data_IF_893400737699
#
_entry.id   IF_893400737699
#
_cell.length_a   1.000
_cell.length_b   1.000
_cell.length_c   1.000
_cell.angle_alpha   90.00
_cell.angle_beta   90.00
_cell.angle_gamma   90.00
#
_symmetry.space_group_name_H-M   'P 1'
#
loop_
_entity.id
_entity.type
_entity.pdbx_description
1 polymer ?
#
# COMPACT_ATOMS: atom_id res chain seq x y z
N UNK A 1 25.75 -28.74 -25.42
CA UNK A 1 26.13 -28.03 -24.01
C UNK A 1 26.19 -26.56 -23.65
N UNK A 2 26.74 -25.72 -24.48
CA UNK A 2 27.05 -24.15 -24.31
C UNK A 2 25.44 -23.63 -24.31
N UNK A 3 24.56 -24.05 -25.35
CA UNK A 3 23.14 -23.62 -25.20
C UNK A 3 22.09 -24.02 -24.13
N UNK A 4 22.36 -25.03 -23.63
CA UNK A 4 21.80 -25.23 -22.31
C UNK A 4 21.94 -24.96 -21.07
N UNK A 5 23.34 -24.23 -20.79
CA UNK A 5 23.65 -23.29 -19.88
C UNK A 5 23.43 -22.09 -20.25
N UNK A 6 23.24 -21.61 -21.30
CA UNK A 6 22.46 -20.44 -21.34
C UNK A 6 20.76 -20.60 -21.01
N UNK A 7 20.55 -21.39 -21.62
CA UNK A 7 18.75 -21.66 -21.14
C UNK A 7 18.54 -21.33 -19.75
N UNK A 8 19.49 -22.48 -19.14
CA UNK A 8 19.38 -22.59 -17.46
C UNK A 8 19.27 -21.30 -16.72
N UNK A 9 20.55 -20.51 -17.32
CA UNK A 9 20.38 -19.38 -16.40
C UNK A 9 19.63 -18.08 -16.52
N UNK A 10 19.04 -18.09 -18.23
CA UNK A 10 18.14 -17.13 -18.39
C UNK A 10 16.43 -17.96 -17.56
N UNK A 11 16.53 -19.16 -17.57
CA UNK A 11 15.23 -19.63 -16.98
C UNK A 11 15.37 -18.69 -15.46
N UNK A 12 16.67 -19.05 -14.54
CA UNK A 12 17.37 -18.56 -13.39
C UNK A 12 16.86 -17.02 -12.95
N UNK A 13 16.93 -16.38 -14.62
CA UNK A 13 17.02 -14.98 -14.26
C UNK A 13 15.28 -14.57 -14.54
N UNK A 14 14.92 -15.06 -15.28
CA UNK A 14 13.45 -14.92 -15.20
C UNK A 14 12.64 -15.25 -13.47
N UNK A 15 13.25 -16.48 -13.00
CA UNK A 15 12.61 -16.45 -11.91
C UNK A 15 12.56 -15.56 -10.75
N UNK A 16 13.87 -15.59 -10.82
CA UNK A 16 13.98 -13.96 -10.09
C UNK A 16 13.34 -12.51 -10.18
N UNK A 17 12.91 -12.28 -11.11
CA UNK A 17 11.80 -11.59 -11.33
C UNK A 17 10.34 -11.31 -10.63
N UNK A 18 10.16 -12.71 -10.50
CA UNK A 18 9.14 -13.66 -9.72
C UNK A 18 9.44 -12.98 -8.26
N UNK A 19 9.97 -11.38 -7.88
CA UNK A 19 9.99 -10.58 -6.67
C UNK A 19 9.24 -10.58 -5.91
N UNK A 20 8.07 -10.84 -5.35
CA UNK A 20 6.95 -11.45 -4.42
C UNK A 20 6.45 -9.55 -3.63
N UNK A 21 6.17 -9.11 -4.87
CA UNK A 21 4.80 -8.06 -4.59
C UNK A 21 4.02 -8.76 -3.60
N UNK A 22 4.23 -8.51 -2.02
CA UNK A 22 3.66 -9.03 -1.21
C UNK A 22 2.72 -7.71 -1.14
N UNK A 23 1.35 -8.00 -1.85
CA UNK A 23 0.25 -7.12 -1.98
C UNK A 23 0.23 -6.89 -0.50
N UNK A 24 0.29 -5.32 -0.03
CA UNK A 24 -0.31 -4.32 0.69
C UNK A 24 -1.62 -4.67 1.26
N UNK A 25 -2.04 -5.79 2.25
CA UNK A 25 -3.16 -5.51 2.55
C UNK A 25 -4.45 -4.42 2.53
N UNK A 26 -5.64 -4.10 1.81
CA UNK A 26 -6.10 -3.32 1.57
C UNK A 26 -6.92 -2.73 3.44
N UNK A 27 -7.29 -0.95 3.30
CA UNK A 27 -8.33 -1.07 4.01
C UNK A 27 -9.15 -1.76 4.68
N UNK A 28 -9.86 -2.47 3.17
CA UNK A 28 -10.98 -3.00 4.17
C UNK A 28 -10.58 -4.35 3.76
N UNK A 29 -9.82 -4.97 3.86
CA UNK A 29 -9.17 -6.29 4.54
C UNK A 29 -8.81 -6.20 5.71
N UNK A 30 -8.04 -5.28 6.01
CA UNK A 30 -7.31 -5.30 6.99
C UNK A 30 -8.73 -4.83 8.20
N UNK A 31 -9.70 -4.16 7.82
CA UNK A 31 -10.82 -3.68 8.53
C UNK A 31 -12.02 -4.90 8.76
N UNK A 32 -12.08 -5.98 7.70
CA UNK A 32 -12.99 -7.59 8.41
C UNK A 32 -12.42 -8.09 9.14
N UNK A 33 -10.43 -7.81 8.86
CA UNK A 33 -9.86 -8.78 9.87
C UNK A 33 -9.55 -8.35 11.48
N UNK A 34 -9.94 -6.99 11.69
CA UNK A 34 -10.20 -6.36 13.03
C UNK A 34 -11.34 -7.00 13.35
N UNK A 35 -12.83 -6.72 12.48
CA UNK A 35 -13.47 -6.98 12.97
C UNK A 35 -13.42 -8.54 13.89
N UNK A 36 -13.14 -9.37 12.70
CA UNK A 36 -12.88 -10.77 12.67
C UNK A 36 -12.12 -11.32 14.21
N UNK A 37 -11.09 -10.95 14.77
CA UNK A 37 -10.47 -10.66 15.59
C UNK A 37 -11.50 -10.26 16.79
N UNK A 38 -12.35 -9.86 16.27
CA UNK A 38 -13.39 -8.92 17.79
C UNK A 38 -12.50 -7.90 18.42
N UNK A 39 -12.05 -7.49 17.80
CA UNK A 39 -11.46 -5.83 18.05
C UNK A 39 -12.08 -4.93 18.57
N UNK A 40 -13.20 -5.01 17.87
CA UNK A 40 -14.14 -4.38 17.93
C UNK A 40 -15.42 -4.59 19.24
N UNK A 41 -15.04 -5.49 20.08
CA UNK A 41 -15.72 -5.21 21.58
C UNK A 41 -15.25 -4.13 22.21
N UNK A 42 -13.80 -3.81 22.25
CA UNK A 42 -13.36 -2.62 22.92
C UNK A 42 -12.94 -1.67 21.95
N UNK A 43 -12.62 -1.67 20.36
CA UNK A 43 -12.83 -0.48 19.83
C UNK A 43 -14.52 -0.23 18.91
N UNK A 44 -15.41 0.57 19.95
CA UNK A 44 -17.11 0.94 19.57
C UNK A 44 -16.72 2.59 19.87
N UNK A 45 -15.88 2.91 20.13
CA UNK A 45 -15.99 4.65 20.83
C UNK A 45 -16.13 4.60 21.87
N UNK A 46 -16.82 3.89 22.92
CA UNK A 46 -17.30 4.15 24.49
C UNK A 46 -15.94 3.72 25.14
N UNK A 47 -15.17 2.27 24.92
CA UNK A 47 -13.57 1.75 25.62
C UNK A 47 -13.24 2.26 24.96
N UNK A 48 -12.56 2.11 23.65
CA UNK A 48 -11.72 2.31 22.87
C UNK A 48 -11.77 3.03 21.54
N UNK A 49 -11.16 4.06 20.81
CA UNK A 49 -11.67 4.69 19.44
C UNK A 49 -11.99 2.93 18.45
N UNK A 50 -12.85 4.45 17.53
CA UNK A 50 -13.89 2.86 16.63
C UNK A 50 -12.19 2.40 15.43
N UNK A 51 -13.29 1.17 14.81
CA UNK A 51 -11.80 1.31 13.14
C UNK A 51 -11.22 2.36 13.01
N UNK A 52 -12.39 3.59 12.77
CA UNK A 52 -11.84 5.00 11.52
C UNK A 52 -11.12 5.60 12.46
N UNK A 53 -11.31 5.91 13.43
CA UNK A 53 -10.41 6.23 14.56
C UNK A 53 -8.91 5.44 15.19
N UNK A 54 -9.04 5.15 14.27
CA UNK A 54 -7.74 3.86 14.57
C UNK A 54 -6.93 4.28 13.43
N UNK A 55 -7.65 4.37 12.23
CA UNK A 55 -7.35 4.47 10.85
C UNK A 55 -6.30 5.80 10.73
N UNK A 56 -7.17 6.78 11.42
CA UNK A 56 -7.36 8.19 11.25
C UNK A 56 -5.75 8.34 12.46
N UNK A 57 -5.70 8.06 13.34
CA UNK A 57 -4.93 8.08 14.45
C UNK A 57 -3.61 8.14 13.85
N UNK A 58 -3.45 6.84 13.06
CA UNK A 58 -1.99 6.34 12.13
C UNK A 58 -1.90 7.16 11.22
N UNK A 59 -3.08 8.07 10.03
CA UNK A 59 -2.74 8.83 9.28
C UNK A 59 -2.53 10.26 9.69
N UNK A 60 -2.68 10.55 10.71
CA UNK A 60 -2.58 11.97 11.62
C UNK A 60 -0.84 12.20 12.00
N UNK A 61 -0.55 10.39 12.59
CA UNK A 61 0.84 10.34 12.54
C UNK A 61 2.13 9.92 11.85
N UNK A 62 1.43 9.92 10.78
CA UNK A 62 2.61 9.45 9.51
C UNK A 62 3.27 10.53 9.07
N UNK A 63 4.78 10.41 9.22
CA UNK A 63 5.31 11.22 9.24
C UNK A 63 6.22 11.76 10.90
N UNK A 64 5.52 11.96 11.52
CA UNK A 64 5.66 12.37 12.93
C UNK A 64 6.98 11.50 13.73
N UNK A 65 7.49 10.48 13.97
CA UNK A 65 8.09 9.35 14.29
C UNK A 65 9.01 8.83 13.08
N UNK A 66 10.41 8.83 13.58
CA UNK A 66 11.39 8.03 13.06
C UNK A 66 11.46 6.34 12.69
N UNK A 67 10.37 5.73 13.49
CA UNK A 67 10.43 3.88 13.68
C UNK A 67 8.44 4.33 14.17
N UNK A 68 7.73 3.04 13.73
CA UNK A 68 6.60 2.43 14.63
C UNK A 68 7.18 2.37 15.69
N UNK A 69 8.50 2.11 16.02
CA UNK A 69 8.57 1.01 17.38
C UNK A 69 8.53 3.49 18.37
N UNK A 70 9.19 3.78 18.24
CA UNK A 70 8.45 5.53 18.43
C UNK A 70 7.46 5.61 18.34
N UNK A 71 6.95 6.14 17.54
CA UNK A 71 5.54 5.85 17.74
C UNK A 71 4.85 5.26 18.47
N UNK A 72 5.14 3.43 19.19
CA UNK A 72 4.30 3.38 19.69
C UNK A 72 4.55 3.86 21.87
N UNK A 73 6.03 3.95 21.58
CA UNK A 73 6.56 3.99 22.67
C UNK A 73 6.36 5.44 23.13
N UNK A 74 6.07 6.30 21.99
CA UNK A 74 6.10 7.67 22.90
C UNK A 74 4.09 8.50 22.38
N UNK A 75 3.30 7.53 21.74
CA UNK A 75 1.99 8.27 20.91
C UNK A 75 1.06 7.37 21.78
N UNK A 76 1.53 5.76 21.68
CA UNK A 76 0.59 4.67 21.90
C UNK A 76 0.69 4.29 23.38
N UNK A 77 1.73 3.86 23.90
CA UNK A 77 1.97 3.17 24.93
C UNK A 77 1.35 3.84 26.15
N UNK A 78 1.56 5.15 26.54
CA UNK A 78 1.35 6.10 27.80
C UNK A 78 -0.10 5.71 27.82
N UNK A 79 -0.66 6.15 26.39
CA UNK A 79 -2.21 5.95 26.85
C UNK A 79 -2.88 4.61 26.94
N UNK A 80 -2.14 3.46 26.47
CA UNK A 80 -2.94 2.25 26.48
C UNK A 80 -2.77 1.90 28.35
N UNK A 81 -1.53 2.41 28.81
CA UNK A 81 -1.53 2.33 30.51
C UNK A 81 -2.22 3.08 31.20
N UNK A 82 -2.55 4.36 30.54
CA UNK A 82 -3.55 5.04 31.50
C UNK A 82 -4.93 4.43 31.73
N UNK A 83 -5.31 3.76 30.57
CA UNK A 83 -6.56 2.99 30.20
C UNK A 83 -6.31 1.74 31.23
N UNK A 84 -5.19 2.05 31.97
CA UNK A 84 -4.66 0.86 33.12
C UNK A 84 -4.31 -1.23 32.81
N UNK A 85 -3.79 -0.79 31.32
CA UNK A 85 -3.24 -2.42 30.64
C UNK A 85 -1.75 -1.87 30.48
N UNK A 86 -0.66 -2.76 30.24
CA UNK A 86 0.51 -2.48 29.82
C UNK A 86 0.87 -1.22 29.03
N UNK A 87 2.62 -1.45 29.00
CA UNK A 87 2.91 0.30 28.95
C UNK A 87 3.69 -0.60 27.02
N UNK A 88 2.96 -1.05 26.26
CA UNK A 88 4.06 -1.04 25.12
C UNK A 88 5.09 -0.28 24.79
N UNK A 89 6.08 -1.22 24.40
CA UNK A 89 7.45 -0.29 23.94
C UNK A 89 7.75 -0.13 22.33
N UNK A 90 7.25 -1.44 21.58
CA UNK A 90 7.56 -1.88 20.49
C UNK A 90 6.14 -1.99 19.86
N UNK A 91 5.99 -1.96 18.24
CA UNK A 91 5.68 -2.01 17.44
C UNK A 91 4.93 -3.79 17.40
N UNK A 92 5.35 -4.56 17.56
CA UNK A 92 5.60 -5.76 17.97
C UNK A 92 4.48 -6.21 19.41
N UNK A 93 5.08 -5.75 20.50
CA UNK A 93 4.57 -5.40 21.66
C UNK A 93 3.36 -4.96 21.61
N UNK A 94 3.05 -3.66 21.22
CA UNK A 94 1.50 -3.41 21.06
C UNK A 94 0.50 -4.40 20.58
N UNK A 95 0.94 -5.18 19.21
CA UNK A 95 -0.08 -6.25 18.72
C UNK A 95 -0.19 -7.61 19.31
N UNK A 96 1.32 -8.18 20.18
CA UNK A 96 0.87 -9.28 21.18
C UNK A 96 0.04 -8.84 22.10
N UNK A 97 0.16 -7.57 22.74
CA UNK A 97 -0.58 -7.36 24.23
C UNK A 97 -2.16 -6.97 23.38
N UNK A 98 -2.60 -6.30 22.20
CA UNK A 98 -3.91 -6.45 21.55
C UNK A 98 -4.28 -7.60 21.26
N UNK A 99 -3.96 -8.55 20.56
CA UNK A 99 -3.88 -10.05 20.03
C UNK A 99 -4.45 -10.88 21.61
N UNK A 100 -3.48 -10.55 22.86
CA UNK A 100 -3.55 -10.85 23.37
C UNK A 100 -5.32 -11.12 24.51
N UNK A 101 -5.31 -9.94 24.42
CA UNK A 101 -6.69 -9.17 25.35
C UNK A 101 -7.35 -9.82 23.86
N UNK A 102 -7.48 -9.58 22.56
CA UNK A 102 -8.69 -10.28 22.14
C UNK A 102 -8.91 -11.78 22.22
N UNK A 103 -7.74 -12.47 22.88
CA UNK A 103 -7.51 -13.98 22.63
C UNK A 103 -7.45 -14.95 21.48
N UNK A 104 -6.90 -13.80 20.73
CA UNK A 104 -6.36 -14.19 19.25
C UNK A 104 -5.01 -14.24 18.97
N UNK A 105 -3.80 -14.61 20.18
CA UNK A 105 -2.72 -14.80 19.84
C UNK A 105 -1.98 -15.42 18.80
N UNK A 106 -1.31 -15.25 17.69
CA UNK A 106 -0.63 -15.87 16.79
C UNK A 106 -1.72 -16.35 15.97
N UNK A 107 -2.80 -15.36 15.57
CA UNK A 107 -3.88 -15.02 14.74
C UNK A 107 -3.27 -14.84 13.54
N UNK A 108 -3.12 -15.26 12.08
CA UNK A 108 -2.54 -14.96 10.94
C UNK A 108 -3.16 -13.36 10.30
N UNK A 109 -4.65 -13.56 10.80
CA UNK A 109 -5.59 -12.17 11.04
C UNK A 109 -4.39 -10.49 11.29
N UNK A 110 -4.00 -11.23 12.75
CA UNK A 110 -3.21 -10.00 13.18
C UNK A 110 -2.00 -9.08 12.17
N UNK A 111 -1.79 -10.39 11.52
CA UNK A 111 -0.59 -9.71 10.35
C UNK A 111 -1.02 -8.95 9.21
N UNK A 112 -2.16 -8.74 9.07
CA UNK A 112 -3.17 -8.32 7.92
C UNK A 112 -3.37 -6.95 8.39
N UNK A 113 -3.90 -6.58 9.97
CA UNK A 113 -3.93 -5.39 10.76
C UNK A 113 -2.78 -4.74 10.87
N UNK A 114 -1.89 -5.35 11.26
CA UNK A 114 -0.75 -4.72 11.42
C UNK A 114 0.38 -4.06 10.27
N UNK A 115 0.34 -5.10 9.15
CA UNK A 115 0.68 -4.74 8.02
C UNK A 115 0.20 -3.51 7.25
N UNK A 116 -1.13 -3.70 7.52
CA UNK A 116 -2.11 -2.42 6.73
C UNK A 116 -1.54 -0.68 7.42
N UNK A 117 -2.07 -1.29 9.00
CA UNK A 117 -1.67 0.11 10.04
C UNK A 117 0.34 0.53 9.86
N UNK A 118 0.79 -0.69 10.06
CA UNK A 118 2.54 -0.21 9.54
C UNK A 118 3.13 0.28 8.19
N UNK A 119 1.30 0.40 6.98
CA UNK A 119 1.93 0.92 5.56
C UNK A 119 0.91 2.44 5.78
N UNK A 120 0.15 3.20 6.09
CA UNK A 120 -0.16 4.43 7.07
C UNK A 120 1.22 5.13 7.56
N UNK A 121 1.74 4.57 8.37
CA UNK A 121 2.52 5.22 8.67
C UNK A 121 4.01 5.59 7.80
N UNK A 122 3.95 4.71 6.97
CA UNK A 122 5.17 4.71 6.11
C UNK A 122 4.84 5.19 4.79
N UNK A 123 3.55 5.78 4.84
CA UNK A 123 3.17 6.25 3.27
C UNK A 123 3.48 7.86 3.44
N UNK A 124 3.65 8.88 4.36
CA UNK A 124 4.29 9.47 4.59
C UNK A 124 6.24 10.37 4.23
N UNK A 125 6.46 8.79 4.42
CA UNK A 125 8.15 8.46 4.31
C UNK A 125 8.40 8.79 2.70
N UNK A 126 7.86 9.53 1.96
CA UNK A 126 8.30 9.61 0.37
C UNK A 126 8.97 10.65 0.24
N UNK A 127 10.40 10.13 -0.55
CA UNK A 127 11.69 11.26 0.01
C UNK A 127 11.26 12.58 -0.66
N UNK A 128 11.58 13.59 -0.39
CA UNK A 128 11.28 14.74 -1.18
C UNK A 128 12.37 15.22 -1.80
N UNK A 129 12.09 14.50 -3.12
CA UNK A 129 13.03 14.78 -4.24
C UNK A 129 13.06 16.95 -4.23
N UNK A 130 14.36 17.31 -3.57
CA UNK A 130 13.91 19.12 -3.89
C UNK A 130 13.96 19.45 -5.16
N UNK A 131 12.75 19.78 -5.41
CA UNK A 131 12.50 20.45 -6.85
C UNK A 131 13.02 21.83 -6.87
N UNK A 132 14.22 21.48 -8.65
CA UNK A 132 14.87 22.77 -8.65
C UNK A 132 13.92 23.55 -9.46
N UNK A 133 13.45 24.73 -8.42
CA UNK A 133 12.77 25.28 -9.13
C UNK A 133 13.72 26.06 -10.36
N UNK A 134 12.97 25.76 -11.50
CA UNK A 134 14.11 26.56 -12.49
C UNK A 134 12.95 27.94 -13.01
N UNK A 135 13.55 29.22 -12.62
CA UNK A 135 12.86 30.35 -12.81
C UNK A 135 11.96 30.86 -13.92
N UNK A 136 10.74 30.83 -13.98
CA UNK A 136 9.65 31.35 -14.80
C UNK A 136 9.79 32.62 -14.66
N UNK A 137 9.82 33.07 -15.73
CA UNK A 137 9.31 34.73 -15.97
C UNK A 137 8.27 35.45 -16.21
N UNK A 138 7.57 36.30 -15.16
CA UNK A 138 5.93 36.40 -15.51
C UNK A 138 5.69 36.56 -16.78
N UNK A 139 4.81 36.35 -17.57
CA UNK A 139 4.04 36.90 -18.53
C UNK A 139 2.33 37.04 -18.15
N UNK A 140 1.96 38.22 -18.03
CA UNK A 140 1.13 38.41 -17.98
C UNK A 140 0.07 38.02 -19.28
N UNK A 141 -0.97 37.80 -18.64
CA UNK A 141 -2.21 37.63 -19.40
C UNK A 141 -3.58 38.87 -19.13
N UNK A 142 -3.78 39.18 -19.74
CA UNK A 142 -5.63 40.31 -19.64
C UNK A 142 -6.21 38.99 -19.82
N UNK A 143 -7.51 39.30 -19.44
CA UNK A 143 -8.58 38.18 -19.17
C UNK A 143 -9.73 38.74 -20.33
N UNK A 144 -10.08 38.26 -20.91
CA UNK A 144 -11.39 38.34 -21.98
C UNK A 144 -12.55 37.52 -21.65
N UNK A 145 -13.51 38.36 -21.65
CA UNK A 145 -14.67 37.18 -20.55
C UNK A 145 -15.60 36.53 -21.44
N UNK A 146 -16.06 34.81 -20.81
CA UNK A 146 -16.39 34.24 -21.83
C UNK A 146 -17.76 33.52 -21.09
N UNK A 147 -19.13 34.04 -21.48
CA UNK A 147 -20.51 33.00 -21.75
C UNK A 147 -20.42 32.19 -20.84
N UNK A 148 -21.15 31.55 -20.45
CA UNK A 148 -21.39 30.11 -19.48
C UNK A 148 -21.83 28.79 -20.25
N UNK A 149 -21.06 27.78 -20.21
CA UNK A 149 -21.24 26.89 -21.50
C UNK A 149 -21.87 25.43 -20.26
N UNK A 150 -23.01 25.31 -20.87
CA UNK A 150 -23.93 23.86 -20.41
C UNK A 150 -22.83 22.76 -19.93
N UNK A 151 -23.07 21.91 -19.09
CA UNK A 151 -22.77 20.96 -18.50
C UNK A 151 -22.69 19.70 -19.69
N UNK A 152 -21.87 18.56 -20.09
CA UNK A 152 -21.84 17.38 -20.81
C UNK A 152 -21.61 16.99 -19.26
N UNK A 153 -22.92 15.60 -19.15
CA UNK A 153 -22.47 14.40 -18.09
C UNK A 153 -21.80 13.45 -19.07
N UNK A 154 -20.54 13.24 -18.55
CA UNK A 154 -19.95 11.83 -19.43
C UNK A 154 -18.63 12.46 -19.42
N UNK A 155 -17.21 12.04 -18.72
CA UNK A 155 -16.32 11.20 -19.38
C UNK A 155 -15.05 10.48 -17.89
N UNK A 156 -15.06 9.53 -18.22
CA UNK A 156 -14.98 8.82 -17.35
C UNK A 156 -13.53 8.24 -18.20
N UNK A 157 -12.59 9.28 -16.96
CA UNK A 157 -11.00 9.30 -17.42
C UNK A 157 -10.19 7.86 -17.40
N UNK A 158 -9.91 7.69 -18.68
CA UNK A 158 -8.45 6.94 -18.93
C UNK A 158 -7.84 5.95 -17.76
N UNK A 159 -8.60 4.53 -18.16
CA UNK A 159 -7.77 3.51 -17.54
C UNK A 159 -7.42 2.67 -18.47
N UNK A 160 -8.03 2.86 -20.01
CA UNK A 160 -8.39 1.86 -20.69
C UNK A 160 -6.89 1.96 -21.85
N UNK A 161 -5.79 2.73 -21.86
CA UNK A 161 -4.95 2.89 -22.52
C UNK A 161 -3.70 2.01 -21.98
N UNK A 162 -3.63 1.79 -20.77
CA UNK A 162 -2.27 0.60 -20.24
C UNK A 162 -2.73 -0.65 -19.93
N UNK A 163 -3.71 -1.20 -20.17
CA UNK A 163 -4.29 -2.49 -20.93
C UNK A 163 -4.11 -2.78 -21.85
N UNK A 164 -4.37 -2.00 -22.73
CA UNK A 164 -4.36 -2.11 -24.41
C UNK A 164 -2.84 -2.40 -24.89
N UNK A 165 -1.77 -1.75 -24.24
CA UNK A 165 -0.40 -1.97 -24.50
C UNK A 165 0.11 -3.07 -24.14
N UNK A 166 -0.50 -3.56 -22.62
CA UNK A 166 -0.17 -5.07 -22.60
C UNK A 166 -0.19 -6.08 -22.80
N UNK A 167 -1.34 -6.21 -23.34
CA UNK A 167 -2.07 -6.95 -24.54
C UNK A 167 -1.47 -7.20 -25.79
N UNK A 168 -1.41 -5.88 -26.34
CA UNK A 168 -0.37 -5.43 -27.61
C UNK A 168 0.83 -6.52 -27.55
N UNK A 169 2.01 -5.74 -26.65
CA UNK A 169 3.19 -6.73 -25.86
C UNK A 169 3.14 -8.39 -25.78
N UNK A 170 2.31 -8.48 -25.19
CA UNK A 170 2.07 -10.06 -25.23
C UNK A 170 1.50 -11.07 -26.17
N UNK A 171 1.00 -10.49 -27.30
CA UNK A 171 0.30 -10.75 -28.37
C UNK A 171 2.05 -10.40 -29.15
N UNK A 172 2.39 -9.65 -28.96
CA UNK A 172 3.94 -9.65 -29.99
C UNK A 172 5.14 -10.52 -29.68
N UNK A 173 5.18 -10.80 -28.54
CA UNK A 173 6.23 -11.72 -27.71
C UNK A 173 5.75 -13.12 -28.27
N UNK A 174 4.49 -13.25 -28.60
CA UNK A 174 3.70 -15.11 -28.62
C UNK A 174 4.23 -14.83 -30.31
N UNK A 175 4.04 -13.76 -31.34
CA UNK A 175 4.45 -14.34 -32.45
C UNK A 175 5.26 -14.35 -32.87
N UNK A 176 6.30 -13.68 -31.99
CA UNK A 176 7.96 -13.64 -32.44
C UNK A 176 8.36 -14.76 -31.95
N UNK A 177 7.61 -15.44 -30.93
CA UNK A 177 8.08 -16.76 -30.47
C UNK A 177 7.28 -18.45 -31.58
N UNK A 178 6.21 -18.15 -31.53
CA UNK A 178 5.58 -19.13 -32.17
C UNK A 178 5.89 -19.48 -34.04
N UNK A 179 6.22 -17.89 -34.49
CA UNK A 179 6.79 -18.14 -35.68
C UNK A 179 7.75 -18.84 -36.39
N UNK A 180 9.04 -18.45 -35.25
CA UNK A 180 10.14 -19.61 -35.75
C UNK A 180 10.16 -21.07 -35.73
N UNK A 181 8.97 -21.59 -34.60
CA UNK A 181 8.61 -22.79 -34.16
C UNK A 181 7.99 -23.27 -35.23
N UNK A 182 7.00 -22.53 -35.65
CA UNK A 182 5.88 -23.24 -37.14
C UNK A 182 7.00 -23.11 -38.25
N UNK A 183 7.99 -22.50 -38.35
CA UNK A 183 9.08 -22.66 -39.79
C UNK A 183 9.94 -23.58 -39.65
N UNK A 184 10.23 -24.09 -38.41
CA UNK A 184 11.20 -25.13 -38.49
C UNK A 184 10.30 -26.53 -38.18
N UNK A 185 8.79 -26.46 -38.57
CA UNK A 185 8.21 -27.68 -38.47
C UNK A 185 7.82 -27.99 -39.56
N UNK A 186 7.52 -27.28 -40.82
CA UNK A 186 7.95 -27.52 -41.94
C UNK A 186 8.93 -27.93 -42.72
#
# INVERSE_FOLDING_TARGET
>A
MRYFIILAITLIVLTSIISLTVAQPSETEAKNAFESLGCTACHNGRVATTWDGVVNLFKESAGKYASLDEFVAKEIGPRIKASGFGEPKTWDELFQLMSNLAGKSGDPRVNIVKSYLASILSLNITPTTPVTETPITPTTFTPTPTTPIEYPRGEERMISGFILAIIGIVILVIISIVAPIVIMRR
#
